data_IF_929760042601
#
_entry.id   IF_929760042601
#
_cell.length_a   1.000
_cell.length_b   1.000
_cell.length_c   1.000
_cell.angle_alpha   90.00
_cell.angle_beta   90.00
_cell.angle_gamma   90.00
#
_symmetry.space_group_name_H-M   'P 1'
#
loop_
_entity.id
_entity.type
_entity.pdbx_description
1 polymer ?
#
# COMPACT_ATOMS: atom_id res chain seq x y z
N UNK A 1 -2.19 -6.47 0.11
CA UNK A 1 -3.44 -6.27 -0.88
C UNK A 1 -2.49 -5.31 -1.92
N UNK A 2 -2.47 -4.24 -1.71
CA UNK A 2 -1.52 -3.26 -2.57
C UNK A 2 -0.36 -3.39 -3.09
N UNK A 3 0.49 -4.64 -2.82
CA UNK A 3 1.55 -5.38 -3.26
C UNK A 3 0.88 -5.78 -4.64
N UNK A 4 -0.19 -6.61 -4.62
CA UNK A 4 -0.36 -7.03 -5.92
C UNK A 4 -1.23 -6.05 -6.87
N UNK A 5 -1.56 -4.73 -5.93
CA UNK A 5 -2.09 -3.79 -7.16
C UNK A 5 -1.03 -3.50 -7.81
N UNK A 6 0.32 -3.02 -7.36
CA UNK A 6 0.70 -2.12 -7.85
C UNK A 6 1.83 -3.33 -8.71
N UNK A 7 1.42 -4.48 -8.59
CA UNK A 7 2.51 -5.53 -9.08
C UNK A 7 1.77 -5.29 -10.62
N UNK A 8 0.20 -5.61 -10.49
CA UNK A 8 -0.73 -5.90 -11.49
C UNK A 8 -0.50 -4.69 -12.35
N UNK A 9 -0.19 -3.48 -12.05
CA UNK A 9 -0.10 -2.75 -12.96
C UNK A 9 1.53 -2.26 -13.84
N UNK A 10 1.98 -2.72 -13.31
CA UNK A 10 3.74 -2.67 -13.61
C UNK A 10 3.16 -3.07 -14.99
N UNK A 11 3.86 -2.67 -16.07
CA UNK A 11 3.81 -3.14 -17.47
C UNK A 11 5.70 -3.57 -17.91
N UNK A 12 5.59 -3.99 -19.28
CA UNK A 12 7.26 -4.25 -19.63
C UNK A 12 8.42 -3.09 -20.23
N UNK A 13 7.07 -1.81 -19.94
CA UNK A 13 7.68 -0.89 -20.89
C UNK A 13 9.29 0.13 -19.75
N UNK A 14 9.88 0.43 -19.55
CA UNK A 14 11.00 1.08 -19.13
C UNK A 14 10.80 2.68 -19.30
N UNK A 15 9.93 3.03 -18.14
CA UNK A 15 9.23 4.14 -17.88
C UNK A 15 9.48 4.75 -16.38
N UNK A 16 9.28 6.09 -16.28
CA UNK A 16 9.21 6.36 -15.25
C UNK A 16 8.21 6.33 -13.64
N UNK A 17 7.18 5.98 -15.16
CA UNK A 17 5.16 5.92 -14.25
C UNK A 17 6.32 4.16 -13.56
N UNK A 18 6.10 2.98 -14.41
CA UNK A 18 7.04 1.60 -13.98
C UNK A 18 7.28 1.45 -12.94
N UNK A 19 8.90 2.94 -12.76
CA UNK A 19 9.67 2.71 -11.71
C UNK A 19 9.08 3.35 -10.31
N UNK A 20 8.36 4.13 -10.44
CA UNK A 20 7.48 4.70 -9.25
C UNK A 20 6.43 3.42 -8.32
N UNK A 21 5.72 2.72 -9.63
CA UNK A 21 5.07 1.67 -9.18
C UNK A 21 5.94 0.25 -8.30
N UNK A 22 7.36 0.05 -9.50
CA UNK A 22 7.76 -1.09 -8.93
C UNK A 22 8.28 -0.35 -7.14
N UNK A 23 8.94 1.04 -7.34
CA UNK A 23 9.51 1.50 -6.01
C UNK A 23 8.23 1.35 -4.87
N UNK A 24 6.81 1.88 -5.13
CA UNK A 24 5.65 1.68 -4.00
C UNK A 24 5.39 0.06 -3.83
N UNK A 25 5.37 -0.73 -4.79
CA UNK A 25 5.52 -2.05 -4.80
C UNK A 25 6.22 -3.05 -3.84
N UNK A 26 7.67 -1.94 -3.61
CA UNK A 26 8.79 -2.42 -2.90
C UNK A 26 8.56 -2.37 -1.43
N UNK A 27 7.96 -0.88 -0.94
CA UNK A 27 7.60 -0.12 -0.20
C UNK A 27 6.77 -1.31 0.50
N UNK A 28 5.35 -0.93 0.05
CA UNK A 28 4.34 -2.04 0.54
C UNK A 28 4.74 -3.64 1.03
N UNK A 29 5.74 -4.35 0.34
CA UNK A 29 6.66 -5.32 0.40
C UNK A 29 7.13 -5.33 2.22
N UNK A 30 7.55 -3.74 2.07
CA UNK A 30 8.24 -3.95 4.02
C UNK A 30 6.97 -4.11 4.30
N UNK A 31 6.09 -3.13 4.06
CA UNK A 31 4.81 -3.12 5.46
C UNK A 31 4.27 -4.38 5.80
N UNK A 32 4.55 -5.28 4.51
CA UNK A 32 4.07 -6.26 5.00
C UNK A 32 4.28 -7.30 5.34
N UNK A 33 6.54 -7.62 5.69
CA UNK A 33 7.17 -7.96 6.22
C UNK A 33 7.08 -7.90 7.66
N UNK A 34 7.00 -6.47 7.46
CA UNK A 34 6.94 -5.35 9.58
C UNK A 34 5.37 -5.98 10.04
N UNK A 35 4.43 -6.12 9.37
CA UNK A 35 3.50 -7.08 10.02
C UNK A 35 3.51 -8.48 10.57
N UNK A 36 4.53 -9.30 9.38
CA UNK A 36 4.47 -10.27 9.45
C UNK A 36 5.38 -10.52 10.90
N UNK A 37 6.54 -9.83 10.88
CA UNK A 37 7.89 -10.19 11.65
C UNK A 37 6.71 -9.70 13.15
N UNK A 38 6.01 -8.77 13.13
CA UNK A 38 5.26 -8.26 14.51
C UNK A 38 4.28 -9.69 15.35
N UNK A 39 3.13 -9.91 13.90
CA UNK A 39 2.63 -11.47 14.22
C UNK A 39 3.07 -12.37 14.80
N UNK A 40 4.11 -12.74 14.13
CA UNK A 40 5.08 -13.86 14.93
C UNK A 40 5.93 -13.47 16.45
N UNK A 41 6.02 -12.34 16.58
CA UNK A 41 6.89 -12.15 18.05
C UNK A 41 5.88 -11.69 19.22
N UNK A 42 4.68 -11.74 18.50
CA UNK A 42 3.31 -11.94 19.89
C UNK A 42 2.87 -13.69 19.60
N UNK A 43 3.67 -14.13 18.89
CA UNK A 43 2.63 -15.69 18.64
C UNK A 43 1.78 -15.99 17.52
N UNK A 44 1.15 -15.08 17.02
CA UNK A 44 0.74 -15.41 16.39
C UNK A 44 0.89 -15.44 14.75
N UNK A 45 -0.20 -15.80 14.27
CA UNK A 45 0.55 -16.46 12.11
C UNK A 45 -0.19 -15.89 11.37
N UNK A 46 -0.27 -15.37 9.74
CA UNK A 46 -0.85 -14.56 9.09
C UNK A 46 -2.36 -15.29 8.99
N UNK A 47 -3.33 -15.27 8.53
CA UNK A 47 -4.44 -15.99 8.18
C UNK A 47 -4.41 -16.29 7.20
N UNK A 48 -5.00 -17.57 7.05
CA UNK A 48 -5.38 -18.86 5.64
C UNK A 48 -5.73 -18.15 4.89
N UNK A 49 -7.02 -17.25 5.04
CA UNK A 49 -7.41 -16.22 4.29
C UNK A 49 -7.32 -15.21 3.28
N UNK A 50 -5.66 -15.21 3.48
CA UNK A 50 -4.97 -14.06 3.00
C UNK A 50 -4.99 -13.96 1.65
N UNK A 51 -5.24 -15.01 0.87
CA UNK A 51 -4.77 -15.23 -0.53
C UNK A 51 -5.99 -14.57 -1.23
N UNK A 52 -6.90 -15.02 -0.61
CA UNK A 52 -8.44 -13.92 -1.10
C UNK A 52 -7.74 -11.99 -1.13
N UNK A 53 -7.32 -11.47 -0.41
CA UNK A 53 -6.80 -10.58 -0.62
C UNK A 53 -5.45 -9.80 -1.97
N UNK A 54 -4.98 -11.13 -2.21
CA UNK A 54 -4.12 -11.14 -3.34
C UNK A 54 -4.75 -11.23 -4.97
N UNK A 55 -6.13 -12.20 -4.55
CA UNK A 55 -6.94 -12.07 -5.84
C UNK A 55 -7.77 -10.79 -6.15
N UNK A 56 -8.01 -10.00 -5.21
CA UNK A 56 -8.66 -8.92 -5.29
C UNK A 56 -7.79 -7.58 -5.21
N UNK A 57 -6.40 -7.82 -5.24
CA UNK A 57 -5.40 -7.08 -5.23
C UNK A 57 -5.16 -7.25 -6.69
N UNK A 58 -4.83 -8.07 -7.21
CA UNK A 58 -4.25 -8.42 -8.75
C UNK A 58 -5.35 -7.82 -9.73
N UNK A 59 -7.06 -8.38 -9.16
CA UNK A 59 -8.27 -7.65 -10.18
C UNK A 59 -7.92 -6.29 -10.56
N UNK A 60 -7.99 -5.65 -9.02
CA UNK A 60 -8.04 -4.09 -9.01
C UNK A 60 -6.66 -3.30 -9.65
N UNK A 61 -5.56 -4.27 -9.46
CA UNK A 61 -4.31 -3.69 -10.44
C UNK A 61 -4.25 -4.26 -11.85
N UNK A 62 -4.82 -4.91 -12.40
CA UNK A 62 -5.11 -5.61 -13.97
C UNK A 62 -6.18 -4.42 -14.18
N UNK A 63 -7.15 -4.52 -13.96
CA UNK A 63 -8.42 -3.57 -14.19
C UNK A 63 -8.48 -2.43 -14.28
N UNK A 64 -7.09 -1.84 -13.32
CA UNK A 64 -7.25 -0.04 -13.39
C UNK A 64 -6.08 -0.13 -14.54
N UNK A 65 -5.02 -0.78 -14.97
CA UNK A 65 -4.13 -0.71 -15.63
C UNK A 65 -4.76 -0.75 -17.06
N UNK A 66 -5.90 -1.88 -17.58
CA UNK A 66 -6.38 -1.92 -18.62
C UNK A 66 -7.42 -0.26 -18.77
N UNK A 67 -7.84 0.23 -17.82
CA UNK A 67 -8.40 1.93 -17.93
C UNK A 67 -6.97 2.87 -17.93
N UNK A 68 -5.76 2.61 -18.35
CA UNK A 68 -4.88 3.34 -18.64
C UNK A 68 -4.40 4.44 -17.13
N UNK A 69 -3.42 5.08 -17.10
CA UNK A 69 -2.39 6.15 -16.49
C UNK A 69 -3.08 6.38 -14.97
N UNK A 70 -4.39 7.10 -15.85
CA UNK A 70 -5.29 8.23 -14.87
C UNK A 70 -6.24 6.99 -13.26
N UNK A 71 -6.27 5.52 -13.97
CA UNK A 71 -7.01 5.17 -13.32
C UNK A 71 -6.27 4.03 -11.92
N UNK A 72 -5.10 3.76 -12.70
CA UNK A 72 -3.78 3.51 -12.09
C UNK A 72 -3.54 4.32 -10.61
N UNK A 73 -3.28 5.65 -11.27
CA UNK A 73 -2.98 6.62 -10.24
C UNK A 73 -4.33 6.50 -9.06
N UNK A 74 -5.46 6.54 -9.32
CA UNK A 74 -6.33 6.66 -8.25
C UNK A 74 -7.24 5.69 -7.86
N UNK A 75 -6.60 4.22 -8.66
CA UNK A 75 -6.46 3.12 -7.14
C UNK A 75 -5.24 3.40 -6.06
N UNK A 76 -4.43 3.50 -6.79
CA UNK A 76 -3.05 4.01 -6.02
C UNK A 76 -3.16 4.89 -4.56
N UNK A 77 -3.96 6.35 -5.03
CA UNK A 77 -4.86 7.12 -3.96
C UNK A 77 -6.01 6.35 -3.38
N UNK A 78 -6.77 5.47 -3.93
CA UNK A 78 -7.69 4.81 -3.08
C UNK A 78 -7.46 3.74 -1.84
N UNK A 79 -6.29 3.41 -2.75
CA UNK A 79 -6.13 2.19 -1.80
C UNK A 79 -4.65 2.55 -0.48
N UNK A 80 -4.15 3.44 -0.63
CA UNK A 80 -3.22 4.21 0.35
C UNK A 80 -3.73 5.08 1.20
N UNK A 81 -4.80 5.80 0.70
CA UNK A 81 -5.62 6.77 1.37
C UNK A 81 -6.47 6.10 2.72
N UNK A 82 -7.01 4.10 2.07
CA UNK A 82 -7.30 3.50 3.37
C UNK A 82 -6.50 2.91 4.28
N UNK A 83 -5.29 2.59 3.98
CA UNK A 83 -4.16 1.92 4.54
C UNK A 83 -4.15 3.01 5.70
N UNK A 84 -3.74 4.91 5.21
CA UNK A 84 -3.39 5.78 6.29
C UNK A 84 -4.13 5.75 6.96
N UNK A 85 -5.56 5.59 6.88
CA UNK A 85 -6.81 5.40 7.47
C UNK A 85 -7.00 4.89 8.63
N UNK A 86 -7.08 3.43 8.28
CA UNK A 86 -6.48 2.03 8.93
C UNK A 86 -5.71 2.09 10.10
N UNK A 87 -3.98 2.32 9.58
CA UNK A 87 -3.05 2.65 10.50
C UNK A 87 -3.43 4.11 11.66
N UNK A 88 -3.69 5.20 11.02
CA UNK A 88 -4.36 6.26 12.16
C UNK A 88 -5.57 5.53 13.08
N UNK A 89 -6.50 4.50 12.78
CA UNK A 89 -7.10 3.95 13.56
C UNK A 89 -6.48 3.38 14.95
N UNK A 90 -5.57 2.35 14.33
CA UNK A 90 -5.06 1.13 15.20
C UNK A 90 -4.17 1.96 16.18
N UNK A 91 -3.60 3.31 15.64
CA UNK A 91 -2.69 4.31 16.56
C UNK A 91 -3.29 5.04 17.72
N UNK A 92 -4.65 4.93 17.77
CA UNK A 92 -5.47 5.21 19.01
C UNK A 92 -6.46 4.89 19.02
N UNK A 93 -6.39 3.34 18.87
CA UNK A 93 -7.48 2.32 19.32
C UNK A 93 -7.07 1.83 20.41
N UNK A 94 -5.92 1.29 20.64
CA UNK A 94 -4.86 -0.04 21.56
C UNK A 94 -3.54 0.80 22.11
N UNK A 95 -2.93 0.71 23.01
CA UNK A 95 -1.58 1.07 23.49
C UNK A 95 -0.92 0.08 23.04
N UNK A 96 0.18 0.34 22.26
CA UNK A 96 1.64 -0.17 21.84
C UNK A 96 2.66 -0.01 22.77
N UNK A 97 3.74 -1.00 22.39
CA UNK A 97 4.56 -1.09 22.80
C UNK A 97 5.53 0.24 21.62
N UNK A 98 6.73 0.78 22.44
CA UNK A 98 7.07 1.76 21.52
C UNK A 98 7.97 1.28 20.39
N UNK A 99 8.48 0.11 20.22
CA UNK A 99 9.14 -0.19 18.65
C UNK A 99 8.01 -0.29 17.55
N UNK A 100 7.12 -1.25 18.32
CA UNK A 100 5.84 -1.64 17.41
C UNK A 100 5.37 -0.05 16.86
N UNK A 101 4.83 0.87 17.93
CA UNK A 101 4.51 2.14 17.79
C UNK A 101 5.22 2.97 16.20
N UNK A 102 6.51 2.69 16.61
CA UNK A 102 7.28 3.67 15.53
C UNK A 102 6.83 2.93 14.49
N UNK A 103 7.31 1.30 13.84
CA UNK A 103 6.66 0.97 12.50
C UNK A 103 5.62 1.20 12.09
N UNK A 104 4.61 1.30 12.99
CA UNK A 104 3.16 1.58 12.32
C UNK A 104 2.99 3.62 12.16
N UNK A 105 3.92 3.67 12.83
CA UNK A 105 3.67 5.47 12.34
C UNK A 105 4.59 5.78 11.01
N UNK A 106 5.81 4.96 10.83
CA UNK A 106 6.19 5.50 9.69
C UNK A 106 5.75 4.48 8.37
N UNK A 107 5.05 3.38 8.89
CA UNK A 107 4.22 2.90 7.37
C UNK A 107 2.87 3.76 7.28
N UNK A 108 2.23 4.39 8.44
CA UNK A 108 1.33 5.68 7.94
C UNK A 108 2.16 6.62 6.90
N UNK A 109 3.21 7.31 7.55
CA UNK A 109 3.73 8.38 6.87
C UNK A 109 4.05 7.89 5.24
N UNK A 110 5.01 6.25 5.40
CA UNK A 110 5.23 6.04 4.04
C UNK A 110 3.86 6.37 2.80
N UNK A 111 2.76 5.79 3.63
CA UNK A 111 1.29 5.59 2.80
C UNK A 111 0.98 7.14 2.71
N UNK A 112 1.11 8.14 3.24
CA UNK A 112 0.52 9.57 2.98
C UNK A 112 1.38 10.11 2.01
N UNK A 113 2.40 9.66 2.42
CA UNK A 113 3.74 10.22 0.91
C UNK A 113 3.36 9.57 -0.97
N UNK A 114 2.91 8.64 -0.31
CA UNK A 114 2.43 7.70 -1.69
C UNK A 114 0.85 8.83 -1.92
N UNK A 115 -0.16 8.56 -1.32
CA UNK A 115 -0.66 9.37 -1.63
C UNK A 115 -0.92 10.40 -1.90
N UNK A 116 0.28 11.50 -1.57
CA UNK A 116 0.65 12.97 -1.97
C UNK A 116 1.17 12.51 -3.84
N UNK A 117 2.13 11.65 -3.48
CA UNK A 117 2.90 11.42 -4.87
C UNK A 117 1.90 11.09 -6.03
N UNK A 118 0.66 10.49 -5.92
CA UNK A 118 0.16 9.78 -6.96
C UNK A 118 -1.18 11.03 -7.10
N UNK A 119 -1.50 12.00 -6.15
CA UNK A 119 -2.47 13.24 -6.50
C UNK A 119 -1.52 13.94 -7.06
N UNK A 120 -0.14 14.30 -6.45
CA UNK A 120 0.27 15.22 -7.10
C UNK A 120 0.59 15.07 -9.17
N UNK A 121 0.63 13.70 -9.36
CA UNK A 121 1.03 12.72 -10.64
C UNK A 121 -0.73 13.00 -11.28
N UNK A 122 -1.52 12.93 -10.60
CA UNK A 122 -2.87 13.44 -11.48
C UNK A 122 -3.15 14.76 -11.70
N UNK A 123 -2.53 15.33 -10.89
CA UNK A 123 -2.76 17.27 -11.17
C UNK A 123 -4.04 17.42 -10.06
N UNK A 124 -3.98 16.65 -9.50
CA UNK A 124 -4.82 17.03 -8.37
C UNK A 124 -4.54 17.41 -6.92
N UNK A 125 -3.43 18.35 -7.04
CA UNK A 125 -2.42 19.19 -5.58
C UNK A 125 -3.33 20.15 -4.76
N UNK A 126 -3.56 19.91 -3.82
CA UNK A 126 -4.08 20.67 -2.67
C UNK A 126 -4.71 22.00 -3.08
N UNK A 127 -5.77 21.87 -2.63
CA UNK A 127 -7.25 23.05 -2.23
C UNK A 127 -6.92 22.97 -0.61
#
# INVERSE_FOLDING_TARGET
>A
MAVNIYLHQITKEDSEHNRQLIAAMCNEMTHLQDFQVKLFEYGWRPSMLRWAYWIVGSAIGFLSRLMGRRAVLRAGVWVEAKAVRHYGELLQTIEWDEETRKVVEKNRSDEQAHVERWRALLGVGGG
#
